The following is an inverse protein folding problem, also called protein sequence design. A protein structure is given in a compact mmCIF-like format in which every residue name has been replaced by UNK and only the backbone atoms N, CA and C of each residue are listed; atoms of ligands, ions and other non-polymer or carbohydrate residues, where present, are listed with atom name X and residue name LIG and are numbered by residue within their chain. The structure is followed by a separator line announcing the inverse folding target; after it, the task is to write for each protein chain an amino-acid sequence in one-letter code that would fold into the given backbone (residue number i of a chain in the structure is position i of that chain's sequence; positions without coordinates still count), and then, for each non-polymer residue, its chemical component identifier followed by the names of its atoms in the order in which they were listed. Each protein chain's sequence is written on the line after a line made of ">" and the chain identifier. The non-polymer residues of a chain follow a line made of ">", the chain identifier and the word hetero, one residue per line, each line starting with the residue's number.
data_IF_365430371794
#
_entry.id   IF_365430371794
#
_cell.length_a   1.000
_cell.length_b   1.000
_cell.length_c   1.000
_cell.angle_alpha   90.00
_cell.angle_beta   90.00
_cell.angle_gamma   90.00
#
_symmetry.space_group_name_H-M   'P 1'
#
loop_
_entity.id
_entity.type
_entity.pdbx_description
1 polymer ?
#
# COMPACT_ATOMS: atom_id res chain seq x y z
N UNK A 1 -13.02 -18.43 -10.28
CA UNK A 1 -13.10 -17.95 -11.07
C UNK A 1 -11.69 -16.66 -10.70
N UNK A 2 -11.86 -16.12 -9.81
CA UNK A 2 -10.68 -15.16 -8.77
C UNK A 2 -9.55 -15.55 -9.16
N UNK A 3 -8.98 -16.85 -8.49
CA UNK A 3 -7.38 -17.06 -9.04
C UNK A 3 -7.14 -17.01 -10.53
N UNK A 4 -8.07 -17.47 -11.27
CA UNK A 4 -7.67 -17.39 -12.78
C UNK A 4 -6.94 -15.76 -13.22
N UNK A 5 -7.95 -15.04 -12.85
CA UNK A 5 -7.94 -13.76 -13.42
C UNK A 5 -6.53 -13.25 -12.59
N UNK A 6 -6.37 -13.44 -11.74
CA UNK A 6 -5.13 -12.93 -10.68
C UNK A 6 -4.00 -13.85 -11.45
N UNK A 7 -3.97 -15.04 -11.88
CA UNK A 7 -3.44 -15.50 -12.45
C UNK A 7 -2.81 -15.03 -13.88
N UNK A 8 -4.12 -14.65 -14.75
CA UNK A 8 -3.66 -14.12 -16.06
C UNK A 8 -3.25 -12.35 -15.83
N UNK A 9 -3.18 -11.87 -14.69
CA UNK A 9 -3.04 -10.40 -14.17
C UNK A 9 -1.22 -10.17 -14.17
N UNK A 10 -0.84 -11.40 -13.65
CA UNK A 10 0.38 -11.16 -13.72
C UNK A 10 1.43 -11.56 -14.65
N UNK A 11 0.85 -12.44 -15.75
CA UNK A 11 1.14 -12.91 -17.16
C UNK A 11 0.99 -11.62 -17.87
N UNK A 12 -0.17 -10.60 -17.97
CA UNK A 12 -0.38 -9.41 -18.46
C UNK A 12 0.28 -8.59 -18.01
N UNK A 13 0.48 -8.52 -16.60
CA UNK A 13 1.46 -6.89 -16.55
C UNK A 13 2.99 -7.16 -16.74
N UNK A 14 3.21 -8.61 -16.83
CA UNK A 14 4.89 -8.82 -17.31
C UNK A 14 5.15 -8.93 -18.88
N UNK A 15 3.57 -8.55 -19.37
CA UNK A 15 3.24 -8.57 -21.21
C UNK A 15 3.83 -7.01 -21.12
N UNK A 16 2.92 -6.07 -20.41
CA UNK A 16 3.03 -5.14 -20.88
C UNK A 16 4.29 -4.40 -20.63
N UNK A 17 5.12 -4.74 -19.24
CA UNK A 17 6.81 -4.24 -19.25
C UNK A 17 7.52 -4.77 -20.19
N UNK A 18 7.45 -6.00 -20.89
CA UNK A 18 8.32 -6.32 -22.21
C UNK A 18 7.38 -5.29 -23.31
N UNK A 19 6.45 -4.97 -23.68
CA UNK A 19 5.87 -4.32 -24.66
C UNK A 19 6.96 -2.85 -24.61
N UNK A 20 6.67 -2.16 -23.44
CA UNK A 20 7.64 -0.57 -22.71
C UNK A 20 8.99 -0.99 -23.10
N UNK A 21 9.83 -2.11 -22.89
CA UNK A 21 10.98 -2.75 -22.88
C UNK A 21 11.70 -2.05 -24.00
N UNK A 22 12.75 -1.36 -24.03
CA UNK A 22 13.55 -0.60 -24.65
C UNK A 22 14.55 -1.83 -25.46
N UNK A 23 14.84 -3.23 -24.47
CA UNK A 23 15.88 -4.31 -25.18
C UNK A 23 15.08 -5.64 -24.83
N UNK A 24 13.89 -5.68 -25.53
CA UNK A 24 13.32 -6.81 -25.64
C UNK A 24 13.95 -8.27 -25.49
N UNK A 25 15.06 -8.05 -26.06
CA UNK A 25 15.86 -9.46 -25.94
C UNK A 25 16.34 -9.55 -24.64
N UNK A 26 17.02 -8.69 -23.83
CA UNK A 26 17.82 -8.73 -22.88
C UNK A 26 17.11 -8.48 -21.56
N UNK A 27 16.80 -9.21 -21.30
CA UNK A 27 15.54 -9.06 -20.57
C UNK A 27 16.49 -9.91 -19.72
N UNK A 28 16.95 -9.56 -18.18
CA UNK A 28 17.85 -10.29 -16.86
C UNK A 28 16.48 -10.60 -15.93
N UNK A 29 16.19 -11.95 -16.62
CA UNK A 29 15.48 -13.37 -16.26
C UNK A 29 15.47 -13.11 -14.63
N UNK A 30 16.66 -13.45 -14.21
CA UNK A 30 17.01 -13.52 -12.64
C UNK A 30 16.18 -12.54 -11.97
N UNK A 31 16.22 -11.69 -12.24
CA UNK A 31 15.60 -10.11 -11.15
C UNK A 31 13.97 -10.39 -11.66
N UNK A 32 13.64 -10.54 -12.50
CA UNK A 32 12.22 -10.40 -12.46
C UNK A 32 11.81 -12.07 -12.08
N UNK A 33 12.57 -13.51 -12.03
CA UNK A 33 12.15 -14.19 -11.33
C UNK A 33 12.34 -13.76 -10.05
N UNK A 34 13.01 -13.10 -9.12
CA UNK A 34 13.37 -12.86 -8.22
C UNK A 34 12.20 -11.93 -7.75
N UNK A 35 12.20 -10.95 -8.32
CA UNK A 35 10.59 -9.81 -7.62
C UNK A 35 9.76 -10.58 -7.79
N UNK A 36 9.17 -11.20 -8.88
CA UNK A 36 7.72 -11.72 -8.75
C UNK A 36 7.67 -13.27 -7.44
N UNK A 37 9.03 -14.07 -7.06
CA UNK A 37 9.12 -14.41 -6.53
C UNK A 37 9.37 -14.27 -4.77
N UNK A 38 9.88 -13.10 -4.18
CA UNK A 38 10.11 -11.85 -3.42
C UNK A 38 8.61 -11.65 -3.35
N UNK A 39 7.85 -11.10 -4.42
CA UNK A 39 6.04 -10.47 -4.14
C UNK A 39 5.53 -11.93 -3.54
N UNK A 40 5.39 -13.01 -4.69
CA UNK A 40 4.79 -13.94 -3.50
C UNK A 40 4.99 -14.94 -2.82
N UNK A 41 6.28 -14.78 -1.95
CA UNK A 41 6.42 -15.00 -0.76
C UNK A 41 5.99 -13.95 -0.40
N UNK A 42 6.12 -12.78 -0.24
CA UNK A 42 5.92 -11.82 0.86
C UNK A 42 3.86 -11.54 0.72
N UNK A 43 3.56 -11.77 -0.06
CA UNK A 43 2.09 -11.99 -0.20
C UNK A 43 1.85 -13.98 0.54
N UNK A 44 1.88 -14.53 0.16
CA UNK A 44 2.15 -15.10 1.14
C UNK A 44 2.23 -15.29 2.51
N UNK A 45 3.43 -14.51 2.80
CA UNK A 45 3.63 -14.35 4.52
C UNK A 45 2.71 -13.79 4.94
N UNK A 46 1.85 -12.75 4.21
CA UNK A 46 1.13 -11.48 5.03
C UNK A 46 -0.32 -12.59 4.82
N UNK A 47 -0.22 -12.90 3.89
CA UNK A 47 -2.05 -13.68 3.68
C UNK A 47 -2.32 -15.51 4.61
N UNK A 48 -0.65 -15.90 5.06
CA UNK A 48 -1.01 -17.16 5.04
C UNK A 48 -0.82 -17.61 7.21
N UNK A 49 0.20 -16.50 6.93
CA UNK A 49 0.73 -16.61 8.26
C UNK A 49 0.02 -15.84 9.39
N UNK A 50 -0.71 -16.62 10.32
CA UNK A 50 -2.41 -15.66 11.34
C UNK A 50 -1.31 -14.76 12.17
N UNK A 51 0.20 -14.68 12.84
CA UNK A 51 0.42 -13.74 13.33
C UNK A 51 0.73 -12.37 12.61
N UNK A 52 1.31 -12.31 11.53
CA UNK A 52 1.52 -11.21 10.43
C UNK A 52 0.05 -9.71 10.46
N UNK A 53 -0.64 -10.45 10.82
CA UNK A 53 -2.22 -9.84 11.07
C UNK A 53 -2.18 -8.95 12.33
N UNK A 54 -1.45 -9.77 13.37
CA UNK A 54 -1.26 -8.74 14.90
C UNK A 54 0.10 -8.33 14.64
N UNK A 55 0.59 -8.29 13.49
CA UNK A 55 2.00 -7.45 13.17
C UNK A 55 1.39 -6.14 12.76
N UNK A 56 0.54 -6.29 11.54
CA UNK A 56 -0.31 -5.43 11.07
C UNK A 56 -0.93 -4.56 11.84
N UNK A 57 -1.51 -5.24 12.91
CA UNK A 57 -2.68 -4.08 13.40
C UNK A 57 -1.61 -3.36 14.47
N UNK A 58 -0.65 -3.80 15.29
CA UNK A 58 0.59 -3.01 16.03
C UNK A 58 1.13 -2.08 15.38
N UNK A 59 1.42 -2.26 14.07
CA UNK A 59 2.25 -1.44 13.01
C UNK A 59 0.96 0.13 12.64
N UNK A 60 -0.51 -0.01 12.76
CA UNK A 60 -1.34 0.66 12.41
C UNK A 60 -1.80 1.23 13.78
N UNK A 61 -1.69 0.76 14.57
CA UNK A 61 -1.63 1.33 16.13
C UNK A 61 -0.56 2.73 16.24
N UNK A 62 0.56 1.74 15.93
CA UNK A 62 2.20 2.81 15.71
C UNK A 62 1.75 4.07 14.93
N UNK A 63 1.35 4.01 13.80
CA UNK A 63 1.25 4.98 12.48
C UNK A 63 0.20 5.89 13.42
N UNK A 64 -1.31 5.48 13.96
CA UNK A 64 -2.32 6.18 14.71
C UNK A 64 -1.80 7.63 15.59
N UNK A 65 -0.79 6.67 16.56
CA UNK A 65 -0.35 7.75 17.89
C UNK A 65 0.69 8.47 16.75
N UNK A 66 1.22 8.53 15.45
CA UNK A 66 2.34 9.38 15.09
C UNK A 66 1.13 10.15 14.40
N UNK A 67 0.24 10.18 13.56
CA UNK A 67 -1.11 10.43 13.26
C UNK A 67 -1.55 11.52 14.26
N UNK A 68 -2.01 11.34 15.04
CA UNK A 68 -2.11 12.07 16.44
C UNK A 68 -1.66 12.96 17.46
N UNK A 69 -0.02 12.43 16.66
CA UNK A 69 0.57 13.62 17.50
C UNK A 69 0.70 14.82 16.21
N UNK A 70 0.95 13.94 15.10
CA UNK A 70 0.84 15.41 14.02
C UNK A 70 0.09 16.14 13.54
N UNK A 71 -1.29 15.62 13.70
CA UNK A 71 -2.92 16.41 14.31
C UNK A 71 -2.67 17.57 15.66
N UNK A 72 -2.64 16.79 16.47
CA UNK A 72 -1.82 17.81 17.87
C UNK A 72 -1.13 18.84 17.17
N UNK A 73 -0.04 18.94 16.98
CA UNK A 73 1.39 19.69 15.91
C UNK A 73 0.49 20.64 15.01
N UNK A 74 -0.49 20.30 14.34
CA UNK A 74 -1.52 21.11 13.19
C UNK A 74 -2.42 22.13 13.76
N UNK A 75 -2.93 21.49 14.81
CA UNK A 75 -3.85 22.32 15.93
C UNK A 75 -3.14 23.21 16.39
N UNK A 76 -2.03 22.98 16.99
CA UNK A 76 -1.06 24.42 17.74
C UNK A 76 -0.75 25.04 16.68
N UNK A 77 -0.41 24.85 15.18
CA UNK A 77 0.30 26.04 14.97
C UNK A 77 -0.87 26.57 14.28
N UNK A 78 -1.86 26.06 14.14
CA UNK A 78 -3.04 26.47 12.69
C UNK A 78 -4.51 26.74 13.50
N UNK A 79 -4.05 26.29 14.84
CA UNK A 79 -5.57 26.90 15.67
C UNK A 79 -6.73 26.14 14.92
N UNK A 80 -8.15 26.00 15.78
CA UNK A 80 -9.11 25.17 15.72
C UNK A 80 -9.75 25.10 14.30
N UNK A 81 -8.88 26.62 13.50
CA UNK A 81 -9.32 27.17 12.26
C UNK A 81 -9.92 26.33 10.87
N UNK A 82 -9.23 25.21 10.94
CA UNK A 82 -8.57 24.58 9.59
C UNK A 82 -8.59 23.40 9.75
N UNK A 83 -8.72 22.39 11.00
CA UNK A 83 -9.10 21.05 11.07
C UNK A 83 -10.31 20.37 11.37
N UNK A 84 -11.05 20.04 10.20
CA UNK A 84 -12.58 19.79 10.09
C UNK A 84 -12.55 18.63 11.71
N UNK A 85 -13.45 18.66 12.82
CA UNK A 85 -13.54 17.38 13.44
C UNK A 85 -14.41 16.17 12.56
N UNK A 86 -13.85 14.85 12.92
CA UNK A 86 -14.41 14.08 12.27
C UNK A 86 -16.01 13.45 12.75
N UNK A 87 -16.85 14.23 11.96
CA UNK A 87 -18.03 13.91 12.19
C UNK A 87 -18.70 14.84 12.36
N UNK A 88 -18.54 15.94 11.97
CA UNK A 88 -19.17 17.36 11.99
C UNK A 88 -18.92 17.98 10.81
N UNK A 89 -20.16 18.32 10.14
CA UNK A 89 -20.43 18.82 9.00
C UNK A 89 -19.74 20.35 9.22
N UNK A 90 -18.93 21.09 7.76
CA UNK A 90 -18.07 22.36 7.96
C UNK A 90 -19.24 23.39 8.06
N UNK A 91 -19.33 24.19 9.21
CA UNK A 91 -19.94 25.19 9.37
C UNK A 91 -19.73 26.06 7.85
N UNK A 92 -20.76 25.82 7.05
CA UNK A 92 -19.74 26.98 5.64
C UNK A 92 -20.46 28.19 6.44
N UNK A 93 -19.80 29.34 5.45
CA UNK A 93 -19.64 30.79 6.12
C UNK A 93 -20.49 31.87 6.55
N UNK A 94 -19.81 32.08 7.50
CA UNK A 94 -20.01 33.95 7.95
C UNK A 94 -18.68 34.61 7.35
#
# INVERSE_FOLDING_TARGET
>A
MLNLVSFVGIFGLCFIAWCFSEDRRDIPWKVLMWGIGLQLVIGALVFLVPPTRDLVLVLNDVLNAVIDASEAGARFLFTDLFVPQPGTEPSGPI
#
